data_IF_960782214785
#
_entry.id   IF_960782214785
#
_cell.length_a   1.000
_cell.length_b   1.000
_cell.length_c   1.000
_cell.angle_alpha   90.00
_cell.angle_beta   90.00
_cell.angle_gamma   90.00
#
_symmetry.space_group_name_H-M   'P 1'
#
loop_
_entity.id
_entity.type
_entity.pdbx_description
1 polymer ?
#
# COMPACT_ATOMS: atom_id res chain seq x y z
N UNK A 1 6.60 -11.05 -18.31
CA UNK A 1 5.07 -10.32 -18.35
C UNK A 1 3.82 -11.48 -18.48
N UNK A 2 4.19 -12.25 -19.72
CA UNK A 2 3.38 -13.31 -20.04
C UNK A 2 3.21 -14.86 -19.66
N UNK A 3 4.08 -15.09 -18.99
CA UNK A 3 3.97 -16.66 -18.67
C UNK A 3 3.19 -16.93 -17.72
N UNK A 4 2.33 -18.08 -17.82
CA UNK A 4 1.35 -18.68 -17.07
C UNK A 4 1.16 -18.72 -15.54
N UNK A 5 2.50 -18.70 -15.24
CA UNK A 5 2.68 -18.77 -13.87
C UNK A 5 2.04 -17.08 -13.10
N UNK A 6 2.99 -16.25 -14.08
CA UNK A 6 2.77 -14.65 -13.77
C UNK A 6 1.82 -14.30 -14.25
N UNK A 7 0.89 -14.63 -14.87
CA UNK A 7 -0.85 -14.37 -15.38
C UNK A 7 -1.53 -15.17 -13.67
N UNK A 8 -1.68 -16.14 -13.92
CA UNK A 8 -1.85 -16.76 -12.63
C UNK A 8 -1.82 -15.85 -11.09
N UNK A 9 -0.79 -15.70 -11.07
CA UNK A 9 0.21 -14.89 -9.84
C UNK A 9 -0.50 -13.55 -9.44
N UNK A 10 -1.00 -12.71 -10.75
CA UNK A 10 -1.55 -11.46 -11.11
C UNK A 10 -2.81 -11.92 -10.78
N UNK A 11 -3.73 -12.36 -11.40
CA UNK A 11 -4.88 -12.56 -10.80
C UNK A 11 -5.28 -13.09 -9.71
N UNK A 12 -4.82 -13.75 -8.54
CA UNK A 12 -4.77 -14.41 -7.40
C UNK A 12 -4.39 -12.54 -6.15
N UNK A 13 -3.56 -12.17 -6.72
CA UNK A 13 -3.25 -10.72 -6.37
C UNK A 13 -4.58 -9.66 -5.85
N UNK A 14 -5.14 -9.65 -7.23
CA UNK A 14 -6.19 -8.52 -7.79
C UNK A 14 -7.42 -9.33 -7.07
N UNK A 15 -7.79 -10.60 -6.60
CA UNK A 15 -8.70 -11.52 -6.62
C UNK A 15 -8.57 -11.02 -4.52
N UNK A 16 -7.38 -10.76 -4.43
CA UNK A 16 -7.26 -10.37 -2.87
C UNK A 16 -7.47 -9.28 -2.91
N UNK A 17 -6.83 -8.13 -3.50
CA UNK A 17 -7.64 -6.57 -3.48
C UNK A 17 -9.01 -6.23 -3.23
N UNK A 18 -9.82 -7.26 -4.13
CA UNK A 18 -11.21 -7.28 -4.55
C UNK A 18 -12.04 -7.80 -2.87
N UNK A 19 -11.08 -8.23 -2.14
CA UNK A 19 -11.85 -9.07 -1.00
C UNK A 19 -11.26 -8.45 0.50
N UNK A 20 -11.13 -7.55 0.25
CA UNK A 20 -10.82 -6.55 1.24
C UNK A 20 -11.92 -5.17 1.36
N UNK A 21 -12.50 -5.26 2.50
CA UNK A 21 -13.73 -4.56 2.74
C UNK A 21 -13.28 -3.25 3.69
N UNK A 22 -12.58 -2.36 2.64
CA UNK A 22 -11.82 -1.12 3.26
C UNK A 22 -12.32 -0.23 4.17
N UNK A 23 -13.47 0.07 4.00
CA UNK A 23 -14.41 0.94 4.64
C UNK A 23 -14.72 -0.19 6.32
N UNK A 24 -15.10 -1.10 6.29
CA UNK A 24 -14.87 -2.05 7.34
C UNK A 24 -13.60 -2.10 8.27
N UNK A 25 -12.22 -2.05 7.76
CA UNK A 25 -11.49 -1.52 8.05
C UNK A 25 -10.99 -0.26 8.77
N UNK A 26 -11.45 0.66 7.96
CA UNK A 26 -11.66 2.10 8.60
C UNK A 26 -12.52 2.20 9.74
N UNK A 27 -13.40 1.87 10.03
CA UNK A 27 -14.57 2.09 10.87
C UNK A 27 -14.41 1.02 12.15
N UNK A 28 -14.01 -0.37 11.78
CA UNK A 28 -13.34 -1.21 13.02
C UNK A 28 -11.79 -1.04 13.41
N UNK A 29 -10.63 -0.79 12.88
CA UNK A 29 -9.78 -0.56 13.56
C UNK A 29 -9.59 1.00 13.47
N UNK A 30 -9.60 1.75 12.90
CA UNK A 30 -9.66 3.15 12.92
C UNK A 30 -10.54 4.03 13.92
N UNK A 31 -11.41 3.51 14.57
CA UNK A 31 -13.38 4.13 14.53
C UNK A 31 -13.70 5.17 14.25
N UNK A 32 -13.45 4.66 12.22
CA UNK A 32 -14.11 5.79 11.29
C UNK A 32 -12.92 6.88 11.37
N UNK A 33 -11.85 7.23 11.92
CA UNK A 33 -11.02 8.21 11.74
C UNK A 33 -10.03 8.06 10.73
N UNK A 34 -10.08 7.63 9.78
CA UNK A 34 -8.95 6.81 8.43
C UNK A 34 -9.97 7.45 7.26
N UNK A 35 -9.76 7.07 5.98
CA UNK A 35 -9.79 7.37 4.78
C UNK A 35 -10.16 5.98 3.97
N UNK A 36 -10.37 5.67 3.46
CA UNK A 36 -10.04 4.28 2.50
C UNK A 36 -8.92 4.71 1.27
N UNK A 37 -8.16 3.78 1.01
CA UNK A 37 -6.94 4.11 0.19
C UNK A 37 -6.83 2.47 -0.31
N UNK A 38 -6.81 2.89 -1.99
CA UNK A 38 -6.20 1.69 -2.36
C UNK A 38 -4.90 1.54 -2.95
N UNK A 39 -4.72 3.00 -3.66
CA UNK A 39 -3.16 2.84 -4.16
C UNK A 39 -1.70 2.91 -3.23
N UNK A 40 -0.47 2.59 -2.95
CA UNK A 40 0.45 3.39 -2.70
C UNK A 40 0.86 4.45 -3.01
N UNK A 41 1.54 5.42 -2.60
CA UNK A 41 1.51 6.62 -2.24
C UNK A 41 1.02 8.16 -2.83
N UNK A 42 -0.31 7.79 -3.16
CA UNK A 42 -1.37 8.43 -3.55
C UNK A 42 -2.69 8.53 -2.47
N UNK A 43 -2.82 9.55 -1.83
CA UNK A 43 -4.23 9.38 -1.71
C UNK A 43 -5.37 9.51 -2.37
N UNK A 44 -6.62 8.80 -2.18
CA UNK A 44 -8.01 9.03 -2.50
C UNK A 44 -8.20 10.64 -2.73
N UNK A 45 -7.88 11.27 -2.05
CA UNK A 45 -8.47 12.97 -2.21
C UNK A 45 -7.51 13.74 -2.87
N UNK A 46 -6.79 13.22 -3.55
CA UNK A 46 -5.87 13.86 -4.31
C UNK A 46 -6.31 14.33 -5.56
N UNK A 47 -6.14 15.56 -6.18
CA UNK A 47 -7.07 15.69 -7.39
C UNK A 47 -6.63 15.14 -8.90
N UNK A 48 -5.51 14.30 -8.71
CA UNK A 48 -5.07 13.52 -9.79
C UNK A 48 -5.18 12.16 -9.87
N UNK A 49 -5.75 11.50 -8.75
CA UNK A 49 -6.35 10.33 -8.58
C UNK A 49 -7.73 10.13 -9.61
N UNK A 50 -7.47 8.66 -10.04
CA UNK A 50 -8.81 8.18 -11.09
C UNK A 50 -8.99 7.01 -10.60
N UNK A 51 -10.99 7.20 -10.42
CA UNK A 51 -11.43 5.90 -9.71
C UNK A 51 -11.14 4.39 -10.50
N UNK A 52 -10.73 4.89 -11.38
CA UNK A 52 -10.10 3.28 -12.95
C UNK A 52 -8.63 2.70 -11.83
N UNK A 53 -8.40 3.28 -10.96
CA UNK A 53 -7.15 3.02 -9.71
C UNK A 53 -7.84 2.30 -9.00
N UNK A 54 -8.85 1.89 -8.14
CA UNK A 54 -9.65 1.33 -7.25
C UNK A 54 -9.53 -0.02 -7.45
N UNK A 55 -9.93 -0.58 -6.29
CA UNK A 55 -10.41 -2.52 -6.24
C UNK A 55 -11.57 -2.02 -5.26
N UNK A 56 -12.62 -1.83 -5.98
CA UNK A 56 -14.08 -1.95 -5.15
C UNK A 56 -14.01 -3.48 -4.25
N UNK A 57 -15.13 -3.46 -3.16
CA UNK A 57 -15.49 -5.14 -2.82
C UNK A 57 -16.56 -5.40 -3.20
N UNK A 58 -16.02 -6.73 -4.26
CA UNK A 58 -16.83 -7.47 -4.55
C UNK A 58 -16.35 -8.95 -4.30
N UNK A 59 -17.25 -9.85 -3.69
CA UNK A 59 -16.38 -11.34 -3.64
C UNK A 59 -16.91 -12.21 -4.92
N UNK A 60 -17.32 -11.83 -5.65
CA UNK A 60 -17.86 -12.51 -6.84
C UNK A 60 -16.79 -12.44 -7.99
N UNK A 61 -16.60 -11.30 -8.08
CA UNK A 61 -15.43 -11.04 -9.06
C UNK A 61 -14.14 -11.91 -8.27
N UNK A 62 -14.04 -11.34 -7.09
CA UNK A 62 -12.75 -12.32 -6.60
C UNK A 62 -12.74 -13.91 -6.84
N UNK A 63 -13.83 -14.28 -6.88
CA UNK A 63 -13.89 -15.73 -6.76
C UNK A 63 -13.77 -16.28 -8.00
N UNK A 64 -14.10 -15.28 -9.16
CA UNK A 64 -13.98 -15.56 -10.38
C UNK A 64 -12.42 -15.40 -10.84
N UNK A 65 -11.82 -14.69 -10.33
CA UNK A 65 -10.51 -14.21 -10.44
C UNK A 65 -9.40 -15.23 -9.79
N UNK A 66 -9.98 -16.36 -8.83
CA UNK A 66 -9.44 -16.95 -8.24
C UNK A 66 -9.75 -18.36 -8.95
N UNK A 67 -10.71 -19.08 -10.12
CA UNK A 67 -10.91 -19.66 -10.64
C UNK A 67 -10.22 -19.75 -11.74
N UNK A 68 -10.17 -18.35 -12.53
CA UNK A 68 -9.70 -18.09 -13.54
C UNK A 68 -7.73 -18.29 -13.17
N UNK A 69 -7.67 -18.15 -11.92
CA UNK A 69 -6.31 -18.48 -11.61
C UNK A 69 -5.88 -20.25 -12.14
N UNK A 70 -6.72 -20.59 -11.28
CA UNK A 70 -6.94 -22.32 -11.06
C UNK A 70 -6.87 -22.56 -9.45
N UNK A 71 -7.29 -21.48 -8.73
CA UNK A 71 -7.29 -21.58 -7.44
C UNK A 71 -8.69 -21.46 -7.17
N UNK A 72 -9.63 -22.07 -7.40
CA UNK A 72 -10.83 -21.89 -6.75
C UNK A 72 -11.19 -22.72 -5.36
N UNK A 73 -10.21 -23.89 -5.41
CA UNK A 73 -10.30 -24.35 -4.09
C UNK A 73 -9.82 -23.41 -2.90
N UNK A 74 -9.09 -22.48 -2.75
CA UNK A 74 -8.35 -21.39 -1.98
C UNK A 74 -6.99 -22.51 -2.10
N UNK A 75 -6.12 -22.25 -0.93
CA UNK A 75 -4.52 -22.52 -0.69
C UNK A 75 -4.24 -22.07 1.05
N UNK A 76 -3.25 -22.24 1.49
CA UNK A 76 -2.70 -21.91 2.88
C UNK A 76 -1.56 -20.73 2.46
N UNK A 77 -1.19 -20.30 3.22
CA UNK A 77 -0.45 -18.98 2.97
C UNK A 77 0.29 -18.43 4.46
N UNK A 78 1.24 -17.79 4.20
CA UNK A 78 1.68 -16.95 5.31
C UNK A 78 1.75 -15.74 4.62
N UNK A 79 1.41 -14.43 5.99
CA UNK A 79 1.32 -13.29 6.06
C UNK A 79 2.31 -12.71 6.76
N UNK A 80 3.13 -12.27 7.08
CA UNK A 80 3.95 -10.86 7.32
C UNK A 80 3.25 -10.06 8.20
N UNK A 81 2.93 -9.66 9.46
CA UNK A 81 2.25 -8.83 9.95
C UNK A 81 3.01 -7.67 11.03
N UNK A 82 3.93 -8.06 11.51
CA UNK A 82 5.28 -7.59 12.08
C UNK A 82 4.93 -7.77 13.52
N UNK A 83 5.38 -6.82 14.97
CA UNK A 83 4.82 -7.24 16.40
C UNK A 83 3.83 -6.41 16.56
N UNK A 84 3.90 -5.13 15.67
CA UNK A 84 2.56 -4.02 15.95
C UNK A 84 1.06 -4.44 16.12
N UNK A 85 0.39 -4.09 16.92
CA UNK A 85 -1.21 -4.70 16.95
C UNK A 85 -2.15 -4.11 15.50
N UNK A 86 -2.04 -3.09 15.04
CA UNK A 86 -2.71 -2.70 14.01
C UNK A 86 -2.01 -3.67 12.58
N UNK A 87 -1.21 -4.00 12.96
CA UNK A 87 -0.86 -5.10 11.55
C UNK A 87 -1.37 -6.36 11.80
N UNK A 88 -1.09 -7.04 12.80
CA UNK A 88 -1.84 -8.02 13.17
C UNK A 88 -3.50 -8.12 13.25
N UNK A 89 -4.23 -7.08 13.70
CA UNK A 89 -5.51 -6.74 13.20
C UNK A 89 -6.19 -6.33 12.07
N UNK A 90 -5.14 -5.81 11.17
CA UNK A 90 -5.37 -5.65 9.27
C UNK A 90 -5.11 -7.40 9.21
N UNK A 91 -4.03 -8.06 9.31
CA UNK A 91 -3.54 -9.40 9.08
C UNK A 91 -4.75 -10.65 9.43
N UNK A 92 -5.64 -10.58 10.27
CA UNK A 92 -6.63 -11.00 11.32
C UNK A 92 -8.21 -10.72 10.28
N UNK A 93 -8.63 -9.73 10.53
CA UNK A 93 -9.49 -9.41 9.52
C UNK A 93 -9.26 -9.61 7.61
N UNK A 94 -8.69 -9.40 7.03
CA UNK A 94 -8.41 -9.40 5.53
C UNK A 94 -8.38 -11.55 5.46
N UNK A 95 -7.13 -12.12 6.55
CA UNK A 95 -7.49 -12.98 6.49
C UNK A 95 -8.83 -13.60 6.76
N UNK A 96 -9.63 -13.66 7.84
CA UNK A 96 -10.84 -13.68 7.56
C UNK A 96 -11.48 -14.34 6.44
N UNK A 97 -12.03 -12.67 5.96
CA UNK A 97 -12.52 -12.32 4.87
C UNK A 97 -11.82 -13.25 3.24
N UNK A 98 -10.30 -13.09 3.42
CA UNK A 98 -10.29 -14.60 2.27
C UNK A 98 -10.58 -16.57 2.65
N UNK A 99 -10.16 -16.13 3.40
CA UNK A 99 -10.97 -17.83 4.33
C UNK A 99 -12.51 -18.04 3.76
N UNK A 100 -13.28 -17.11 4.32
CA UNK A 100 -14.42 -17.22 4.70
C UNK A 100 -14.85 -17.48 2.75
N UNK A 101 -14.11 -16.03 2.04
CA UNK A 101 -14.94 -16.01 0.63
C UNK A 101 -14.36 -16.20 -0.36
N UNK A 102 -12.73 -16.87 -0.01
CA UNK A 102 -11.82 -17.27 -1.29
C UNK A 102 -11.02 -18.54 -0.88
N UNK A 103 -11.55 -18.96 0.13
CA UNK A 103 -11.09 -20.60 0.92
C UNK A 103 -9.30 -20.35 1.08
N UNK A 104 -9.06 -18.94 1.29
CA UNK A 104 -7.13 -18.80 1.47
C UNK A 104 -7.15 -18.90 3.36
N UNK A 105 -6.66 -19.69 3.65
CA UNK A 105 -6.07 -20.04 4.95
C UNK A 105 -4.85 -19.40 5.29
N UNK A 106 -4.83 -18.11 5.76
CA UNK A 106 -3.66 -17.16 6.44
C UNK A 106 -3.16 -17.58 7.82
N UNK A 107 -2.01 -17.77 7.52
CA UNK A 107 -1.06 -17.85 9.29
C UNK A 107 -0.20 -16.90 9.02
N UNK A 108 -0.66 -15.99 10.52
CA UNK A 108 0.24 -14.63 10.66
C UNK A 108 1.51 -14.92 11.42
N UNK A 109 2.53 -14.66 10.91
CA UNK A 109 3.99 -14.11 11.23
C UNK A 109 4.14 -12.91 12.08
N UNK A 110 4.03 -12.88 13.35
CA UNK A 110 4.48 -12.07 14.16
C UNK A 110 5.80 -12.22 14.95
N UNK A 111 6.59 -11.77 13.76
CA UNK A 111 7.92 -11.64 14.12
C UNK A 111 8.61 -10.33 13.86
N UNK A 112 9.79 -9.67 14.72
CA UNK A 112 10.28 -8.39 14.68
C UNK A 112 10.83 -7.82 13.18
N UNK A 113 10.64 -6.91 12.70
CA UNK A 113 11.19 -6.68 11.24
C UNK A 113 13.03 -6.93 10.77
N UNK A 114 13.69 -6.88 12.03
CA UNK A 114 14.55 -7.13 11.82
C UNK A 114 15.38 -9.17 11.81
N UNK A 115 13.67 -9.63 11.43
CA UNK A 115 14.13 -11.06 11.44
C UNK A 115 13.64 -10.90 10.07
N UNK A 116 13.24 -10.07 9.38
CA UNK A 116 11.97 -10.28 8.09
C UNK A 116 12.74 -9.54 7.18
N UNK A 117 13.28 -8.30 7.42
CA UNK A 117 13.97 -7.09 6.56
C UNK A 117 15.22 -7.90 5.96
N UNK A 118 16.13 -8.77 6.25
CA UNK A 118 17.50 -9.13 5.91
C UNK A 118 16.70 -9.79 4.38
N UNK A 119 16.03 -10.94 4.35
CA UNK A 119 15.03 -11.57 3.03
C UNK A 119 14.30 -10.96 1.94
N UNK A 120 14.01 -9.36 2.85
CA UNK A 120 13.44 -8.09 1.46
C UNK A 120 14.61 -7.76 0.78
N UNK A 121 15.87 -7.42 1.79
CA UNK A 121 17.38 -6.79 1.10
C UNK A 121 17.93 -7.79 0.24
N UNK A 122 17.82 -9.00 0.13
CA UNK A 122 18.38 -9.76 -0.41
C UNK A 122 17.89 -10.78 -1.59
N UNK A 123 16.61 -10.28 -1.76
CA UNK A 123 15.37 -10.71 -2.41
C UNK A 123 15.48 -11.34 -2.05
N UNK A 124 15.27 -12.30 -1.36
CA UNK A 124 14.86 -14.19 -1.00
C UNK A 124 13.95 -14.41 0.06
N UNK A 125 12.99 -13.03 0.13
CA UNK A 125 11.28 -13.44 0.85
C UNK A 125 10.43 -13.98 -0.12
N UNK A 126 9.82 -14.53 0.19
CA UNK A 126 8.69 -15.12 -0.13
C UNK A 126 7.25 -14.76 0.56
N UNK A 127 7.42 -14.43 1.66
CA UNK A 127 6.10 -14.20 1.94
C UNK A 127 5.78 -12.69 2.04
N UNK A 128 4.70 -12.43 1.50
CA UNK A 128 4.27 -11.33 1.71
C UNK A 128 3.76 -10.80 2.76
N UNK A 129 3.75 -9.39 3.26
CA UNK A 129 3.49 -8.84 4.26
C UNK A 129 2.62 -7.39 4.43
N UNK A 130 1.83 -7.40 5.67
CA UNK A 130 1.03 -5.87 6.00
C UNK A 130 2.60 -4.65 6.51
N UNK A 131 2.15 -3.45 5.81
CA UNK A 131 3.34 -2.14 6.26
C UNK A 131 4.24 -2.28 5.88
N UNK A 132 4.93 -3.43 5.02
CA UNK A 132 6.65 -3.60 4.62
C UNK A 132 6.71 -2.26 3.25
N UNK A 133 5.76 -1.23 2.62
CA UNK A 133 6.69 -0.59 1.96
C UNK A 133 7.23 0.65 2.17
N UNK A 134 7.95 0.71 3.40
CA UNK A 134 8.60 1.93 3.82
C UNK A 134 7.56 3.02 3.42
N UNK A 135 8.14 4.20 2.45
CA UNK A 135 8.09 5.39 2.19
C UNK A 135 6.51 5.45 1.09
N UNK A 136 6.45 4.13 0.68
CA UNK A 136 5.44 4.25 -0.18
C UNK A 136 3.53 3.32 0.36
N UNK A 137 4.12 3.45 1.88
CA UNK A 137 3.14 3.53 2.14
C UNK A 137 2.42 4.52 2.93
N UNK A 138 2.82 5.82 2.13
CA UNK A 138 2.55 7.26 2.81
C UNK A 138 1.92 7.88 1.22
N UNK A 139 0.87 8.79 1.91
CA UNK A 139 0.11 9.29 1.11
C UNK A 139 0.33 10.63 0.40
N UNK A 140 1.42 11.23 1.76
CA UNK A 140 2.31 12.45 1.25
C UNK A 140 3.06 13.05 0.09
N UNK A 141 3.44 11.84 -0.69
CA UNK A 141 4.00 12.28 -1.84
C UNK A 141 4.06 12.37 -2.86
N UNK A 142 4.24 13.58 -3.06
CA UNK A 142 3.88 14.77 -4.12
C UNK A 142 3.47 13.71 -5.63
N UNK A 143 2.51 13.66 -6.33
CA UNK A 143 1.91 13.02 -7.30
C UNK A 143 2.47 13.09 -8.46
N UNK A 144 3.88 14.27 -8.86
CA UNK A 144 4.65 14.37 -9.80
C UNK A 144 5.80 14.11 -9.33
N UNK A 145 6.29 13.57 -8.19
CA UNK A 145 7.48 13.07 -8.05
C UNK A 145 7.72 11.59 -8.52
N UNK A 146 9.44 11.18 -8.60
CA UNK A 146 9.43 9.61 -8.80
C UNK A 146 8.60 8.62 -7.44
N UNK A 147 8.13 8.06 -8.49
CA UNK A 147 7.28 6.94 -7.91
C UNK A 147 8.54 5.20 -8.00
N UNK A 148 8.23 4.48 -7.12
CA UNK A 148 8.59 2.79 -7.30
C UNK A 148 10.37 2.67 -6.52
N UNK A 149 11.00 3.61 -6.10
CA UNK A 149 12.34 3.21 -5.92
C UNK A 149 12.25 2.07 -4.93
N UNK A 150 11.96 2.00 -3.90
CA UNK A 150 11.96 0.76 -2.83
C UNK A 150 11.55 -0.52 -3.41
N UNK A 151 10.52 -0.46 -5.02
CA UNK A 151 10.18 -1.61 -5.83
C UNK A 151 10.91 -1.72 -7.19
N UNK A 152 11.70 -1.03 -7.27
CA UNK A 152 12.61 -1.12 -8.44
C UNK A 152 14.36 -1.62 -8.06
N UNK A 153 15.10 -1.72 -9.48
CA UNK A 153 16.40 -2.31 -9.22
C UNK A 153 17.27 -1.35 -8.59
N UNK A 154 17.02 0.00 -8.54
CA UNK A 154 17.48 1.34 -7.89
C UNK A 154 17.72 0.75 -6.03
N UNK A 155 17.11 0.15 -6.15
CA UNK A 155 16.83 -0.19 -4.46
C UNK A 155 17.74 -1.15 -3.99
N UNK A 156 18.45 -2.29 -4.81
CA UNK A 156 19.06 -3.41 -4.85
C UNK A 156 20.43 -3.21 -4.19
N UNK A 157 20.71 -4.17 -3.21
CA UNK A 157 21.71 -4.16 -2.46
C UNK A 157 21.42 -3.14 -1.03
N UNK A 158 20.33 -1.70 -1.01
CA UNK A 158 20.07 -1.05 -0.38
C UNK A 158 18.36 -1.82 0.59
N UNK A 159 18.14 -0.26 0.97
CA UNK A 159 16.62 -0.91 1.64
C UNK A 159 15.49 -0.91 -0.05
N UNK A 160 15.03 -2.10 -0.17
CA UNK A 160 13.43 -2.41 -0.92
C UNK A 160 13.02 -3.01 -0.36
N UNK A 161 11.24 -3.48 -0.43
CA UNK A 161 10.29 -4.15 -0.62
C UNK A 161 9.96 -5.50 -0.88
N UNK A 162 11.64 -5.95 -1.47
CA UNK A 162 11.55 -7.37 -2.06
C UNK A 162 11.06 -7.36 -3.06
N UNK A 163 10.72 -6.93 -4.41
CA UNK A 163 10.12 -7.01 -4.84
C UNK A 163 11.07 -5.85 -6.57
N UNK A 164 11.62 -6.49 -7.96
CA UNK A 164 12.11 -5.92 -8.60
C UNK A 164 10.89 -5.59 -10.26
N UNK A 165 10.47 -4.42 -9.79
CA UNK A 165 9.43 -4.61 -11.01
C UNK A 165 9.56 -3.57 -11.89
N UNK A 166 9.59 -3.99 -13.15
CA UNK A 166 10.40 -3.53 -14.37
C UNK A 166 9.28 -2.08 -14.41
N UNK A 167 8.18 -2.11 -14.43
CA UNK A 167 7.22 -0.72 -14.55
C UNK A 167 8.07 0.07 -13.05
N UNK A 168 8.04 -0.25 -12.15
CA UNK A 168 8.77 0.78 -11.17
C UNK A 168 10.06 1.17 -11.32
N UNK A 169 11.09 0.29 -11.83
CA UNK A 169 12.30 1.05 -12.39
C UNK A 169 12.05 1.96 -13.69
N UNK A 170 11.13 1.50 -14.34
CA UNK A 170 10.78 2.82 -15.77
C UNK A 170 10.73 3.91 -15.04
N UNK A 171 9.55 4.06 -14.12
CA UNK A 171 8.78 5.28 -13.51
C UNK A 171 9.84 5.92 -12.98
N UNK A 172 10.73 5.61 -12.04
CA UNK A 172 11.10 5.91 -10.98
C UNK A 172 12.22 6.76 -12.10
N UNK A 173 13.43 6.09 -12.79
CA UNK A 173 14.11 6.21 -13.88
C UNK A 173 13.83 7.75 -14.66
N UNK A 174 12.82 7.41 -15.32
CA UNK A 174 12.36 8.24 -16.34
C UNK A 174 11.63 9.87 -15.35
N UNK A 175 10.83 9.89 -14.14
CA UNK A 175 10.98 11.14 -13.78
C UNK A 175 11.49 11.33 -12.91
N UNK A 176 12.54 10.34 -12.23
CA UNK A 176 13.94 11.51 -11.45
C UNK A 176 14.71 12.74 -12.11
N UNK A 177 14.43 12.56 -13.45
CA UNK A 177 15.36 13.69 -14.33
C UNK A 177 14.62 14.47 -14.99
N UNK A 178 13.35 14.02 -15.24
CA UNK A 178 12.31 14.86 -16.06
C UNK A 178 12.05 16.26 -15.37
N UNK A 179 11.96 17.37 -16.14
CA UNK A 179 11.74 19.00 -16.09
C UNK A 179 10.37 18.95 -15.83
N UNK A 180 9.66 18.87 -16.75
CA UNK A 180 8.42 19.18 -17.12
C UNK A 180 7.18 18.43 -16.26
N UNK A 181 6.66 19.26 -15.66
CA UNK A 181 5.65 18.30 -14.59
C UNK A 181 4.28 17.86 -15.44
N UNK A 182 4.04 17.86 -16.19
CA UNK A 182 2.82 17.62 -17.54
C UNK A 182 3.32 15.97 -17.79
N UNK A 183 4.62 15.74 -17.91
CA UNK A 183 5.06 14.89 -18.49
C UNK A 183 5.39 14.00 -17.31
N UNK A 184 5.96 14.44 -15.99
CA UNK A 184 5.90 13.50 -14.74
C UNK A 184 4.61 12.96 -14.58
N UNK A 185 3.55 14.14 -14.38
CA UNK A 185 2.07 13.73 -14.01
C UNK A 185 1.24 12.51 -15.01
N UNK A 186 1.91 12.56 -16.34
CA UNK A 186 1.38 11.20 -17.27
C UNK A 186 2.24 10.13 -16.49
N UNK A 187 3.86 10.08 -16.54
CA UNK A 187 4.36 9.00 -16.09
C UNK A 187 3.78 8.50 -14.20
N UNK A 188 3.42 9.57 -13.64
CA UNK A 188 2.67 8.94 -12.28
C UNK A 188 1.43 8.08 -12.70
N UNK A 189 0.30 8.38 -13.68
CA UNK A 189 -0.54 8.34 -14.35
C UNK A 189 -0.24 6.45 -14.53
N UNK A 190 0.90 6.53 -15.35
CA UNK A 190 1.03 4.87 -15.48
C UNK A 190 1.78 4.26 -14.57
N UNK A 191 2.38 4.51 -13.68
CA UNK A 191 2.93 4.11 -12.36
C UNK A 191 1.38 3.46 -11.61
N UNK A 192 0.39 3.96 -11.27
CA UNK A 192 -0.68 3.77 -11.14
C UNK A 192 -1.86 2.53 -11.69
N UNK A 193 -1.65 3.25 -13.19
CA UNK A 193 -2.21 2.08 -13.94
C UNK A 193 -1.85 0.62 -13.51
N UNK A 194 -0.12 0.82 -13.64
CA UNK A 194 0.49 -0.43 -13.72
C UNK A 194 0.74 -1.47 -12.65
N UNK A 195 0.47 -0.67 -10.96
CA UNK A 195 0.10 -1.19 -10.10
C UNK A 195 -1.42 -2.00 -9.88
N UNK A 196 -2.54 -0.91 -10.44
CA UNK A 196 -3.17 -1.44 -10.30
C UNK A 196 -4.17 -3.13 -10.90
N UNK A 197 -3.13 -2.85 -12.57
CA UNK A 197 -3.52 -3.72 -13.00
C UNK A 197 -2.24 -5.26 -12.47
N UNK A 198 -1.00 -5.02 -11.72
CA UNK A 198 -0.39 -6.06 -11.21
C UNK A 198 -0.60 -6.29 -9.90
N UNK A 199 -1.15 -5.52 -8.95
CA UNK A 199 -1.90 -5.74 -7.44
C UNK A 199 -0.83 -5.66 -6.76
N UNK A 200 0.88 -5.77 -7.50
CA UNK A 200 2.04 -5.94 -6.20
C UNK A 200 1.96 -5.03 -4.84
N UNK A 201 0.90 -3.80 -4.76
CA UNK A 201 0.69 -2.67 -3.53
C UNK A 201 -0.67 -2.19 -3.62
N UNK A 202 -1.18 -3.42 -2.47
CA UNK A 202 -2.66 -2.72 -1.99
C UNK A 202 -2.99 -2.00 -1.07
N UNK A 203 -3.75 -0.86 -0.95
CA UNK A 203 -3.94 -0.34 -0.41
C UNK A 203 -5.19 -0.64 0.83
N UNK A 204 -5.22 -0.34 2.03
CA UNK A 204 -5.89 -0.66 2.89
C UNK A 204 -6.74 0.48 3.52
N UNK A 205 -5.85 1.15 4.57
CA UNK A 205 -6.46 2.52 4.72
C UNK A 205 -5.47 4.02 4.86
N UNK A 206 -5.99 4.74 4.87
CA UNK A 206 -4.83 6.41 5.23
C UNK A 206 -5.27 6.78 6.92
N UNK A 207 -4.31 6.86 7.70
CA UNK A 207 -4.47 6.73 8.83
C UNK A 207 -3.96 8.09 9.05
N UNK A 208 -4.90 9.23 10.10
CA UNK A 208 -3.96 10.44 10.32
C UNK A 208 -2.63 10.13 11.35
N UNK A 209 -1.54 10.98 10.89
CA UNK A 209 -0.43 10.52 11.96
C UNK A 209 -0.27 11.64 12.99
N UNK A 210 -0.62 11.39 13.58
CA UNK A 210 -0.76 12.16 14.76
C UNK A 210 -1.10 14.14 14.99
N UNK A 211 -2.02 14.07 14.67
CA UNK A 211 -3.38 15.59 15.04
C UNK A 211 -3.26 15.39 16.49
N UNK A 212 -1.84 15.88 17.46
CA UNK A 212 -2.14 16.44 18.35
C UNK A 212 -1.62 18.20 18.39
N UNK A 213 -2.49 18.83 18.86
CA UNK A 213 -2.33 20.12 19.02
C UNK A 213 -3.43 19.91 20.33
N UNK A 214 -3.23 21.28 21.04
CA UNK A 214 -4.30 21.72 22.74
C UNK A 214 -5.15 22.45 21.83
N UNK A 215 -6.23 21.72 21.66
CA UNK A 215 -7.25 22.80 21.55
C UNK A 215 -7.69 24.14 22.30
N UNK A 216 -7.11 24.02 23.56
CA UNK A 216 -7.46 24.86 24.29
C UNK A 216 -6.61 26.79 24.19
N UNK A 217 -5.57 26.36 23.39
CA UNK A 217 -4.24 26.87 22.76
C UNK A 217 -4.05 27.15 21.70
N UNK A 218 -4.18 26.45 20.43
CA UNK A 218 -4.25 26.61 19.27
C UNK A 218 -5.61 26.31 18.90
N UNK A 219 -5.69 27.66 17.75
CA UNK A 219 -7.21 27.87 16.88
C UNK A 219 -6.95 27.21 15.45
N UNK A 220 -6.13 26.80 15.30
CA UNK A 220 -5.90 25.84 14.08
C UNK A 220 -4.32 25.81 13.47
N UNK A 221 -4.44 24.46 12.45
CA UNK A 221 -2.98 24.54 12.47
C UNK A 221 -3.25 23.49 10.96
N UNK A 222 -2.89 24.32 10.25
CA UNK A 222 -2.50 23.53 8.62
C UNK A 222 -1.41 22.63 8.52
N UNK A 223 -1.76 21.52 8.75
CA UNK A 223 -0.46 19.98 9.04
C UNK A 223 -0.95 19.36 7.84
N UNK A 224 0.16 19.36 7.19
CA UNK A 224 0.20 18.59 5.73
C UNK A 224 0.49 17.37 6.21
N UNK A 225 -0.03 16.19 5.33
CA UNK A 225 0.19 14.87 5.62
C UNK A 225 2.06 14.37 5.74
N UNK A 226 2.02 13.72 6.65
CA UNK A 226 3.36 13.28 6.88
C UNK A 226 3.57 11.74 6.40
N UNK A 227 5.10 11.88 5.78
CA UNK A 227 5.78 10.40 5.19
C UNK A 227 5.85 9.71 6.77
N UNK A 228 6.40 10.01 8.19
CA UNK A 228 6.67 9.44 9.21
C UNK A 228 6.04 9.65 10.25
N UNK A 229 5.35 8.95 11.03
CA UNK A 229 4.85 9.42 12.09
C UNK A 229 5.76 9.36 13.33
N UNK A 230 7.26 10.50 12.97
CA UNK A 230 7.93 10.46 14.15
C UNK A 230 8.43 12.28 14.30
N UNK A 231 8.73 12.61 15.86
CA UNK A 231 8.48 13.97 15.73
C UNK A 231 9.17 14.78 15.12
N UNK A 232 10.61 14.49 14.29
CA UNK A 232 10.94 14.80 13.77
C UNK A 232 10.81 15.47 12.48
N UNK A 233 9.66 14.78 12.03
CA UNK A 233 8.74 15.60 10.94
C UNK A 233 7.82 16.35 11.05
N UNK A 234 7.34 17.13 12.20
CA UNK A 234 6.45 17.98 12.51
C UNK A 234 6.95 19.05 11.52
N UNK A 235 5.25 19.28 10.40
CA UNK A 235 5.72 20.42 9.60
C UNK A 235 4.54 21.59 9.71
N UNK A 236 4.61 22.69 9.14
CA UNK A 236 4.15 23.79 8.93
C UNK A 236 3.86 24.47 10.10
N UNK A 237 4.61 24.35 11.35
CA UNK A 237 4.57 25.37 12.42
C UNK A 237 4.34 26.76 12.40
N UNK A 238 4.86 27.24 11.63
CA UNK A 238 4.56 28.74 10.92
C UNK A 238 2.99 28.90 10.50
N UNK A 239 2.61 28.00 10.30
CA UNK A 239 1.01 28.27 9.96
C UNK A 239 -0.02 27.28 11.18
N UNK A 240 0.78 27.89 12.68
CA UNK A 240 0.21 27.36 13.85
C UNK A 240 -0.63 28.67 14.13
N UNK A 241 -1.89 28.71 14.39
CA UNK A 241 -3.00 30.07 14.25
C UNK A 241 -2.71 29.81 16.10
N UNK A 242 -2.50 30.64 17.03
CA UNK A 242 -2.88 30.63 18.51
C UNK A 242 -4.51 31.31 18.96
N UNK A 243 -4.83 30.83 19.64
CA UNK A 243 -6.38 31.39 20.55
C UNK A 243 -5.48 32.97 21.20
#
# INVERSE_FOLDING_TARGET
ETTPSMVSSQKVREAFAWAIDREALVENLLGGLGFVNHQPYLAGSNPNYQAEWDWGLDYDAAKALMADAGQSGGFEMDLWVGTGELGAEIGESVGAAWQENLGVKVNLIKTAYSTYRPGLVARTNKTPGVNICGDENKSNFPYDWAHGFVKSSFSAGGYGVGQELPYATKSYSKMSGEPDKAVREALAAEFYTNNRKWANCIGFFEEPLWPYWDPSQIESWDMRPQANGNIGTINNVNLVIMK
#
